data_IF_886144518663
#
_entry.id   IF_886144518663
#
_cell.length_a   1.000
_cell.length_b   1.000
_cell.length_c   1.000
_cell.angle_alpha   90.00
_cell.angle_beta   90.00
_cell.angle_gamma   90.00
#
_symmetry.space_group_name_H-M   'P 1'
#
loop_
_entity.id
_entity.type
_entity.pdbx_description
1 polymer ?
#
# COMPACT_ATOMS: atom_id res chain seq x y z
N UNK A 1 -4.62 24.05 -10.43
CA UNK A 1 -3.99 24.19 -11.08
C UNK A 1 -3.29 22.85 -10.41
N UNK A 2 -2.87 22.32 -10.96
CA UNK A 2 -1.59 21.21 -10.51
C UNK A 2 -0.28 21.83 -10.30
N UNK A 3 0.31 21.13 -9.62
CA UNK A 3 1.57 22.05 -8.87
C UNK A 3 2.66 20.53 -9.33
N UNK A 4 3.47 20.71 -10.05
CA UNK A 4 4.46 19.29 -9.87
C UNK A 4 5.34 19.30 -8.95
N UNK A 5 5.23 17.85 -8.15
CA UNK A 5 5.91 17.61 -6.75
C UNK A 5 7.35 16.72 -7.30
N UNK A 6 7.73 17.08 -6.61
CA UNK A 6 9.27 16.97 -6.76
C UNK A 6 9.73 15.94 -5.44
N UNK A 7 9.88 14.31 -6.02
CA UNK A 7 10.47 13.57 -4.90
C UNK A 7 11.81 13.83 -4.28
N UNK A 8 12.39 13.70 -3.27
CA UNK A 8 13.88 13.45 -2.80
C UNK A 8 13.91 12.07 -2.94
N UNK A 9 14.74 11.09 -3.41
CA UNK A 9 15.17 10.20 -3.99
C UNK A 9 16.31 9.56 -2.89
N UNK A 10 16.60 8.66 -2.42
CA UNK A 10 17.72 8.02 -1.52
C UNK A 10 18.01 6.68 -2.10
N UNK A 11 19.23 6.00 -1.88
CA UNK A 11 19.76 4.89 -1.98
C UNK A 11 18.98 3.72 -0.88
N UNK A 12 18.38 3.02 -1.36
CA UNK A 12 18.33 1.77 -0.39
C UNK A 12 19.24 0.75 0.23
N UNK A 13 19.58 1.28 1.18
CA UNK A 13 20.34 0.55 2.29
C UNK A 13 20.24 -0.88 1.95
N UNK A 14 21.09 -1.82 1.83
CA UNK A 14 20.71 -3.50 1.25
C UNK A 14 20.29 -3.59 0.05
N UNK A 15 20.03 -2.82 -0.99
CA UNK A 15 19.62 -3.12 -2.10
C UNK A 15 19.94 -2.03 -2.93
N UNK A 16 21.33 -2.58 -3.63
CA UNK A 16 22.43 -1.52 -4.72
C UNK A 16 21.14 -1.55 -5.86
N UNK A 17 21.27 -0.55 -6.02
CA UNK A 17 20.42 0.28 -7.71
C UNK A 17 19.38 0.35 -7.05
N UNK A 18 18.84 0.40 -6.09
CA UNK A 18 17.09 0.95 -6.53
C UNK A 18 17.02 2.14 -4.91
N UNK A 19 15.89 3.26 -5.32
CA UNK A 19 16.23 4.10 -4.81
C UNK A 19 14.35 4.16 -4.26
N UNK A 20 14.43 4.80 -3.63
CA UNK A 20 13.42 5.38 -2.11
C UNK A 20 13.19 6.85 -2.19
N UNK A 21 11.81 7.04 -2.31
CA UNK A 21 11.30 8.30 -2.17
C UNK A 21 9.96 8.14 -1.19
N UNK A 22 9.66 9.36 -0.51
CA UNK A 22 8.55 9.42 0.97
C UNK A 22 7.63 10.61 0.60
N UNK A 23 6.33 10.30 -0.13
CA UNK A 23 5.47 11.61 0.42
C UNK A 23 4.49 11.62 1.13
N UNK A 24 4.10 12.57 1.89
CA UNK A 24 2.87 12.71 2.86
C UNK A 24 2.33 14.17 2.25
N UNK A 25 1.26 13.65 2.64
CA UNK A 25 0.02 14.58 1.74
C UNK A 25 -1.33 14.66 2.83
N UNK A 26 -1.67 16.18 2.37
CA UNK A 26 -3.45 15.51 2.81
C UNK A 26 -3.92 16.24 1.64
N UNK A 27 -5.21 15.42 1.21
CA UNK A 27 -5.94 15.36 -0.18
C UNK A 27 -7.67 15.00 0.47
N UNK A 28 -8.69 15.22 -0.33
CA UNK A 28 -9.95 14.46 -0.09
C UNK A 28 -9.85 13.32 0.03
N UNK A 29 -10.78 12.48 0.40
CA UNK A 29 -11.10 11.04 1.04
C UNK A 29 -11.36 10.49 -0.70
N UNK A 30 -10.57 8.88 -0.69
CA UNK A 30 -10.31 8.20 -1.66
C UNK A 30 -9.18 8.94 -2.91
N UNK A 31 -8.47 10.03 -2.25
CA UNK A 31 -7.10 10.42 -2.81
C UNK A 31 -6.34 9.17 -2.83
N UNK A 32 -5.86 8.44 -1.91
CA UNK A 32 -4.87 7.35 -2.13
C UNK A 32 -5.66 6.02 -3.10
N UNK A 33 -6.31 5.97 -3.64
CA UNK A 33 -6.65 5.11 -3.94
C UNK A 33 -6.77 5.54 -5.81
N UNK A 34 -6.87 6.98 -5.81
CA UNK A 34 -6.62 7.38 -7.60
C UNK A 34 -5.35 7.30 -7.63
N UNK A 35 -4.26 7.61 -6.56
CA UNK A 35 -2.45 7.84 -6.39
C UNK A 35 -2.50 6.74 -6.69
N UNK A 36 -2.43 5.16 -5.98
CA UNK A 36 -2.48 3.84 -6.59
C UNK A 36 -2.52 4.15 -7.99
N UNK A 37 -4.13 3.82 -8.88
CA UNK A 37 -4.38 3.29 -9.69
C UNK A 37 -3.50 4.37 -10.70
N UNK A 38 -3.38 5.09 -10.29
CA UNK A 38 -2.10 5.80 -11.06
C UNK A 38 -0.60 5.49 -11.25
N UNK A 39 -0.18 5.02 -9.96
CA UNK A 39 1.03 4.47 -9.90
C UNK A 39 1.59 2.82 -10.74
N UNK A 40 0.17 2.33 -10.63
CA UNK A 40 0.49 0.49 -10.74
C UNK A 40 0.28 0.96 -12.63
N UNK A 41 -0.22 1.61 -13.46
CA UNK A 41 0.31 1.98 -14.54
C UNK A 41 1.79 2.38 -15.27
N UNK A 42 2.94 2.84 -14.09
CA UNK A 42 3.85 2.60 -14.22
C UNK A 42 4.68 1.03 -14.68
N UNK A 43 4.41 0.22 -13.77
CA UNK A 43 4.63 -1.23 -14.23
C UNK A 43 5.79 -1.52 -14.02
N UNK A 44 6.91 -0.92 -13.52
CA UNK A 44 7.94 -1.20 -12.92
C UNK A 44 8.41 -0.86 -11.46
N UNK A 45 7.81 -0.12 -10.98
CA UNK A 45 7.79 0.50 -9.21
C UNK A 45 7.24 -0.45 -8.57
N UNK A 46 7.65 -0.37 -6.85
CA UNK A 46 6.93 -1.25 -5.96
C UNK A 46 6.49 -0.18 -5.21
N UNK A 47 5.67 0.03 -4.86
CA UNK A 47 4.55 1.35 -3.78
C UNK A 47 4.22 0.76 -2.96
N UNK A 48 3.62 1.54 -1.55
CA UNK A 48 2.93 1.49 -0.81
C UNK A 48 1.88 3.25 -0.78
N UNK A 49 0.81 3.30 -0.54
CA UNK A 49 0.09 4.40 -0.20
C UNK A 49 -1.04 4.49 0.69
N UNK A 50 -1.07 4.81 1.58
CA UNK A 50 -2.01 4.47 2.98
C UNK A 50 -2.92 6.04 2.98
N UNK A 51 -4.28 5.82 3.13
CA UNK A 51 -5.20 6.76 4.03
C UNK A 51 -5.58 6.26 4.94
N UNK A 52 -5.61 7.59 5.61
CA UNK A 52 -6.10 7.72 6.95
C UNK A 52 -7.54 7.33 7.08
N UNK A 53 -8.06 7.29 8.09
CA UNK A 53 -10.04 7.08 8.23
C UNK A 53 -10.47 8.21 7.91
N UNK A 54 -12.08 8.45 7.70
CA UNK A 54 -12.46 9.25 7.29
C UNK A 54 -14.24 9.08 7.50
N UNK A 55 -15.01 10.63 7.45
CA UNK A 55 -16.28 10.09 7.96
C UNK A 55 -17.00 8.83 6.83
N UNK A 56 -17.21 7.59 7.76
CA UNK A 56 -17.83 6.60 6.89
C UNK A 56 -17.25 5.74 6.44
N UNK A 57 -15.79 6.29 6.24
CA UNK A 57 -14.36 4.93 5.50
C UNK A 57 -13.39 5.08 6.38
N UNK A 58 -13.12 3.62 6.38
CA UNK A 58 -12.07 3.33 7.08
C UNK A 58 -10.92 3.67 6.72
N UNK A 59 -9.46 3.42 7.87
CA UNK A 59 -8.28 3.92 6.80
C UNK A 59 -7.78 2.36 5.97
N UNK A 60 -7.10 2.60 4.72
CA UNK A 60 -6.71 1.87 3.91
C UNK A 60 -5.16 1.93 3.42
N UNK A 61 -4.71 1.00 3.18
CA UNK A 61 -3.46 0.67 2.61
C UNK A 61 -3.31 -0.21 1.32
N UNK A 62 -2.91 0.39 0.39
CA UNK A 62 -2.64 0.23 -0.92
C UNK A 62 -1.29 -0.30 -1.45
N UNK A 63 -1.03 -1.56 -1.53
CA UNK A 63 0.34 -2.31 -1.57
C UNK A 63 0.62 -2.72 -2.97
N UNK A 64 1.50 -2.02 -3.74
CA UNK A 64 1.70 -2.96 -5.10
C UNK A 64 3.37 -3.37 -5.57
N UNK A 65 3.09 -4.79 -6.11
CA UNK A 65 4.73 -4.95 -6.53
C UNK A 65 4.12 -5.42 -8.14
N UNK A 66 5.72 -5.52 -8.92
CA UNK A 66 5.33 -5.53 -10.22
C UNK A 66 4.83 -6.85 -11.08
N UNK A 67 5.44 -7.58 -9.54
CA UNK A 67 4.92 -9.51 -9.92
C UNK A 67 3.58 -9.75 -9.29
N UNK A 68 3.12 -9.16 -8.23
CA UNK A 68 1.97 -9.26 -7.33
C UNK A 68 0.47 -8.93 -7.99
N UNK A 69 0.90 -7.27 -8.83
CA UNK A 69 -0.61 -6.47 -8.97
C UNK A 69 -0.37 -5.48 -7.32
N UNK A 70 -1.74 -5.02 -7.81
CA UNK A 70 -2.48 -4.40 -6.37
C UNK A 70 -3.18 -5.04 -5.64
N UNK A 71 -2.41 -4.71 -4.06
CA UNK A 71 -3.54 -5.67 -2.77
C UNK A 71 -4.31 -4.18 -2.60
N UNK A 72 -4.96 -4.30 -1.83
CA UNK A 72 -5.77 -3.05 -1.00
C UNK A 72 -6.34 -3.77 0.08
N UNK A 73 -6.27 -3.28 1.72
CA UNK A 73 -7.03 -3.56 2.59
C UNK A 73 -7.12 -2.76 3.73
N UNK A 74 -8.09 -2.27 4.31
CA UNK A 74 -8.69 -1.57 5.84
C UNK A 74 -7.45 -2.27 6.74
N UNK A 75 -7.68 -1.16 7.23
CA UNK A 75 -5.74 -1.06 8.33
C UNK A 75 -6.60 -0.77 9.32
N UNK A 76 -6.35 -1.52 10.79
CA UNK A 76 -6.93 -1.02 11.84
C UNK A 76 -5.64 0.37 12.38
N UNK A 77 -6.02 1.18 13.46
CA UNK A 77 -4.78 1.92 13.94
C UNK A 77 -3.39 2.15 14.21
N UNK A 78 -3.04 0.50 14.24
CA UNK A 78 -1.85 -0.13 14.82
C UNK A 78 -1.15 -0.42 13.46
N UNK A 79 -2.11 -0.48 11.97
CA UNK A 79 -1.30 -0.71 11.02
C UNK A 79 -1.67 -2.35 10.75
N UNK A 80 -2.63 -3.08 11.31
CA UNK A 80 -3.03 -4.01 11.26
C UNK A 80 -3.94 -4.46 9.97
N UNK A 81 -4.05 -5.09 8.88
CA UNK A 81 -4.80 -5.39 7.74
C UNK A 81 -6.11 -6.17 8.86
N UNK A 82 -7.46 -5.13 8.53
CA UNK A 82 -8.59 -5.84 8.92
C UNK A 82 -9.42 -6.91 7.52
N UNK A 83 -9.59 -7.85 8.03
CA UNK A 83 -10.80 -8.90 6.84
C UNK A 83 -12.32 -8.72 7.13
N UNK A 84 -12.55 -8.04 7.19
CA UNK A 84 -14.12 -8.06 6.78
C UNK A 84 -14.57 -9.24 6.87
N UNK A 85 -16.22 -9.55 7.39
CA UNK A 85 -17.15 -10.56 7.60
C UNK A 85 -17.13 -11.10 5.74
N UNK A 86 -17.82 -10.06 5.14
CA UNK A 86 -18.17 -10.58 3.95
C UNK A 86 -16.76 -11.18 2.99
N UNK A 87 -15.87 -10.72 3.32
CA UNK A 87 -14.41 -11.65 2.51
C UNK A 87 -14.49 -12.72 3.18
N UNK A 88 -14.47 -13.00 4.25
CA UNK A 88 -14.18 -14.23 5.31
C UNK A 88 -15.53 -15.39 3.92
N UNK A 89 -16.99 -14.72 4.30
CA UNK A 89 -17.68 -15.57 3.90
C UNK A 89 -17.69 -16.11 2.56
N UNK A 90 -17.28 -14.84 1.84
CA UNK A 90 -17.07 -15.17 0.05
C UNK A 90 -15.85 -16.20 -0.28
N UNK A 91 -14.83 -16.46 0.98
CA UNK A 91 -14.00 -17.33 0.72
C UNK A 91 -14.27 -18.52 1.05
N UNK A 92 -14.68 -18.68 1.76
CA UNK A 92 -15.40 -20.34 2.71
C UNK A 92 -16.22 -20.78 1.88
N UNK A 93 -17.39 -19.96 1.06
CA UNK A 93 -18.43 -20.09 -0.03
C UNK A 93 -17.74 -20.89 -1.48
N UNK A 94 -16.54 -20.54 -1.94
CA UNK A 94 -15.77 -21.22 -2.22
C UNK A 94 -15.24 -22.64 -2.41
N UNK A 95 -15.61 -23.14 -1.18
CA UNK A 95 -15.91 -24.53 -1.43
C UNK A 95 -14.67 -25.23 -1.27
N UNK A 96 -13.67 -24.89 -1.05
CA UNK A 96 -11.81 -25.34 -1.51
C UNK A 96 -11.41 -25.77 -0.12
N UNK A 97 -10.46 -27.04 -0.60
CA UNK A 97 -9.79 -27.91 0.84
C UNK A 97 -9.06 -26.62 1.66
N UNK A 98 -8.61 -27.36 2.75
CA UNK A 98 -8.21 -26.43 3.77
C UNK A 98 -7.24 -26.05 3.35
N UNK A 99 -5.77 -26.43 2.31
CA UNK A 99 -4.57 -25.61 1.77
C UNK A 99 -4.98 -24.30 1.37
N UNK A 100 -6.43 -24.54 0.43
CA UNK A 100 -6.94 -23.58 -0.44
C UNK A 100 -7.28 -22.57 0.44
N UNK A 101 -7.85 -22.64 1.00
CA UNK A 101 -8.37 -22.03 2.25
C UNK A 101 -6.93 -21.13 2.87
N UNK A 102 -6.32 -21.58 3.42
CA UNK A 102 -5.06 -20.62 3.92
C UNK A 102 -4.32 -19.71 3.01
N UNK A 103 -4.35 -20.30 1.98
CA UNK A 103 -3.83 -19.25 0.87
C UNK A 103 -4.37 -18.10 0.62
N UNK A 104 -6.40 -18.53 0.29
CA UNK A 104 -7.11 -17.31 0.21
C UNK A 104 -6.90 -16.46 1.48
N UNK A 105 -6.75 -16.73 3.07
CA UNK A 105 -6.19 -15.87 4.01
C UNK A 105 -5.00 -15.30 3.99
N UNK A 106 -3.69 -15.70 3.34
CA UNK A 106 -2.76 -15.17 3.40
C UNK A 106 -3.08 -14.01 2.21
N UNK A 107 -3.61 -13.82 0.80
CA UNK A 107 -3.83 -12.91 -0.08
C UNK A 107 -4.99 -11.90 0.20
N UNK A 108 -5.54 -12.45 1.19
CA UNK A 108 -6.65 -11.43 1.97
C UNK A 108 -5.42 -10.55 2.56
N UNK A 109 -5.05 -10.88 3.76
CA UNK A 109 -3.59 -10.15 4.71
C UNK A 109 -2.95 -9.90 3.90
N UNK A 110 -2.48 -10.06 2.65
CA UNK A 110 -1.48 -9.03 1.90
C UNK A 110 -0.14 -9.77 1.92
N UNK A 111 -0.32 -11.13 2.85
CA UNK A 111 1.61 -11.51 3.48
C UNK A 111 1.90 -11.36 2.06
N UNK A 112 1.93 -12.06 1.39
CA UNK A 112 2.99 -12.09 -0.01
C UNK A 112 3.26 -10.13 -0.48
N UNK A 113 2.98 -9.56 -0.28
CA UNK A 113 3.20 -7.97 -0.51
C UNK A 113 4.17 -7.37 0.45
N UNK A 114 4.01 -7.76 1.27
CA UNK A 114 4.51 -7.54 3.39
C UNK A 114 5.71 -8.08 3.03
N UNK A 115 5.92 -9.13 2.49
CA UNK A 115 7.60 -10.00 2.01
C UNK A 115 8.19 -9.18 1.28
N UNK A 116 7.71 -8.53 0.17
CA UNK A 116 8.17 -7.83 -0.52
C UNK A 116 8.87 -6.58 -0.29
N UNK A 117 7.36 -5.96 0.17
CA UNK A 117 7.47 -4.70 1.18
C UNK A 117 8.74 -3.92 2.28
N UNK A 118 8.10 -5.09 3.40
CA UNK A 118 9.16 -4.94 4.66
C UNK A 118 10.62 -4.78 4.08
N UNK A 119 11.93 -5.77 3.42
CA UNK A 119 12.72 -5.40 3.29
C UNK A 119 12.89 -3.96 2.98
N UNK A 120 12.34 -2.93 2.25
CA UNK A 120 11.98 -1.63 1.24
C UNK A 120 11.87 -0.57 2.78
N UNK A 121 10.47 -0.88 3.76
CA UNK A 121 9.85 -0.13 5.07
C UNK A 121 11.65 -0.09 5.82
N UNK A 122 12.80 -0.95 6.00
CA UNK A 122 13.37 -1.41 6.63
C UNK A 122 14.77 -0.02 6.16
N UNK A 123 14.78 -0.55 4.85
CA UNK A 123 15.50 0.58 4.22
C UNK A 123 15.60 2.48 4.11
N UNK A 124 14.06 2.43 4.08
CA UNK A 124 13.56 3.96 4.34
C UNK A 124 13.74 4.68 5.99
N UNK A 125 13.95 3.76 7.07
CA UNK A 125 14.30 4.41 8.03
C UNK A 125 15.49 5.09 7.86
N UNK A 126 15.03 7.06 8.09
CA UNK A 126 15.79 8.09 8.01
C UNK A 126 16.06 8.46 6.65
N UNK A 127 14.77 8.31 5.41
CA UNK A 127 15.31 8.84 4.70
C UNK A 127 14.22 10.07 4.56
N UNK A 128 14.52 11.01 4.08
CA UNK A 128 14.25 12.54 4.16
C UNK A 128 12.17 12.05 3.73
N UNK A 129 11.62 12.28 3.47
CA UNK A 129 10.17 12.87 4.00
C UNK A 129 9.70 14.09 2.74
N UNK A 130 9.25 14.20 1.82
CA UNK A 130 8.71 15.31 0.91
C UNK A 130 7.04 15.51 1.31
N UNK A 131 7.19 16.85 1.91
CA UNK A 131 5.49 17.41 2.32
C UNK A 131 4.79 18.14 0.95
N UNK A 132 4.27 17.32 0.80
CA UNK A 132 3.04 18.34 0.31
C UNK A 132 1.79 19.07 1.27
N UNK A 133 2.36 20.53 1.09
CA UNK A 133 0.99 21.27 1.64
C UNK A 133 0.30 22.02 0.40
N UNK A 134 -1.45 21.80 0.74
CA UNK A 134 -1.94 22.78 -0.27
C UNK A 134 -1.71 24.27 0.05
N UNK A 135 -0.85 25.11 -0.87
CA UNK A 135 -0.88 26.23 -0.92
C UNK A 135 -2.19 26.73 -1.98
N UNK A 136 -3.04 27.85 -0.91
CA UNK A 136 -4.09 28.15 -1.31
C UNK A 136 -5.38 27.91 -2.20
#
# INVERSE_FOLDING_TARGET
MSSPVSLTWTAQPGMPGFLFAGLEWRASPGTAGRVAGALRRLGHITFETVEGPSPGCDAERYSYTPDLGLHRAAIAANGDVVVGEAALRALLERGEARETLARGLHRLLGTAWDDVLEPLRRGAHGAPVTWLRRTG
#
